data_IF_420472988720
#
_entry.id   IF_420472988720
#
_cell.length_a   1.000
_cell.length_b   1.000
_cell.length_c   1.000
_cell.angle_alpha   90.00
_cell.angle_beta   90.00
_cell.angle_gamma   90.00
#
_symmetry.space_group_name_H-M   'P 1'
#
loop_
_entity.id
_entity.type
_entity.pdbx_description
1 polymer ?
#
# COMPACT_ATOMS: atom_id res chain seq x y z
N UNK A 1 -36.78 -14.02 -5.91
CA UNK A 1 -35.36 -14.18 -5.62
C UNK A 1 -34.76 -13.60 -7.26
N UNK A 2 -33.50 -12.50 -6.49
CA UNK A 2 -32.74 -11.71 -7.60
C UNK A 2 -31.59 -12.62 -7.45
N UNK A 3 -30.69 -13.20 -8.48
CA UNK A 3 -29.42 -13.86 -8.34
C UNK A 3 -28.39 -12.97 -8.34
N UNK A 4 -27.45 -13.27 -7.46
CA UNK A 4 -26.38 -12.28 -7.19
C UNK A 4 -25.29 -12.83 -7.53
N UNK A 5 -25.11 -14.11 -8.04
CA UNK A 5 -23.93 -14.71 -8.59
C UNK A 5 -24.08 -16.33 -8.38
N UNK A 6 -22.52 -16.72 -9.11
CA UNK A 6 -22.86 -17.72 -8.81
C UNK A 6 -21.26 -18.35 -7.67
N UNK A 7 -21.78 -19.52 -6.53
CA UNK A 7 -21.10 -19.93 -5.68
C UNK A 7 -19.63 -20.27 -6.85
N UNK A 8 -18.39 -19.96 -6.30
CA UNK A 8 -17.38 -19.78 -6.74
C UNK A 8 -16.56 -20.48 -5.42
N UNK A 9 -15.96 -21.74 -5.39
CA UNK A 9 -14.99 -22.11 -4.13
C UNK A 9 -14.44 -20.76 -3.71
N UNK A 10 -14.01 -20.44 -2.94
CA UNK A 10 -13.05 -19.19 -2.47
C UNK A 10 -11.55 -19.47 -2.94
N UNK A 11 -11.41 -19.50 -4.29
CA UNK A 11 -10.12 -19.78 -4.41
C UNK A 11 -9.94 -19.03 -5.70
N UNK A 12 -10.44 -17.62 -5.59
CA UNK A 12 -10.43 -16.44 -6.67
C UNK A 12 -9.55 -15.27 -6.07
N UNK A 13 -8.55 -14.86 -5.37
CA UNK A 13 -8.01 -13.40 -5.55
C UNK A 13 -8.48 -12.55 -6.52
N UNK A 14 -9.10 -11.64 -5.98
CA UNK A 14 -9.36 -10.91 -6.00
C UNK A 14 -8.62 -9.51 -6.57
N UNK A 15 -7.36 -9.61 -6.34
CA UNK A 15 -6.13 -8.47 -6.49
C UNK A 15 -5.35 -8.83 -7.88
N UNK A 16 -4.44 -7.85 -8.39
CA UNK A 16 -3.51 -8.10 -8.99
C UNK A 16 -2.44 -8.82 -9.22
N UNK A 17 -1.93 -9.05 -7.76
CA UNK A 17 -1.01 -10.25 -7.39
C UNK A 17 -1.18 -11.72 -7.93
N UNK A 18 -0.60 -12.39 -8.07
CA UNK A 18 -0.35 -13.87 -8.33
C UNK A 18 -1.03 -14.88 -7.33
N UNK A 19 -1.72 -15.73 -7.65
CA UNK A 19 -2.52 -16.73 -6.60
C UNK A 19 -1.11 -17.60 -6.11
N UNK A 20 -1.75 -18.15 -5.15
CA UNK A 20 -0.76 -19.53 -4.51
C UNK A 20 -0.98 -20.77 -5.27
N UNK A 21 0.63 -21.53 -5.24
CA UNK A 21 -0.32 -23.16 -6.05
C UNK A 21 -1.46 -24.08 -5.20
N UNK A 22 -1.62 -23.33 -4.62
CA UNK A 22 -3.09 -24.54 -3.53
C UNK A 22 -4.20 -23.68 -3.86
N UNK A 23 -4.36 -22.36 -4.54
CA UNK A 23 -4.95 -21.70 -5.51
C UNK A 23 -4.48 -21.29 -6.67
N UNK A 24 -4.79 -22.02 -7.57
CA UNK A 24 -4.75 -22.05 -9.81
C UNK A 24 -5.94 -21.71 -9.97
N UNK A 25 -6.62 -21.60 -9.64
CA UNK A 25 -7.58 -21.00 -10.95
C UNK A 25 -8.11 -19.41 -10.25
N UNK A 26 -7.42 -18.79 -9.36
CA UNK A 26 -7.65 -17.81 -9.00
C UNK A 26 -6.14 -17.10 -9.63
N UNK A 27 -5.62 -17.58 -10.72
CA UNK A 27 -4.05 -16.90 -10.82
C UNK A 27 -4.67 -16.04 -12.31
N UNK A 28 -4.15 -14.96 -12.21
CA UNK A 28 -4.54 -14.13 -13.81
C UNK A 28 -3.69 -14.52 -14.99
N UNK A 29 -4.49 -14.30 -16.22
CA UNK A 29 -3.65 -14.68 -17.30
C UNK A 29 -2.24 -14.13 -17.51
N UNK A 30 -1.77 -13.20 -17.18
CA UNK A 30 -0.14 -12.43 -16.97
C UNK A 30 0.99 -13.30 -16.38
N UNK A 31 0.11 -14.24 -15.13
CA UNK A 31 0.93 -14.70 -14.17
C UNK A 31 2.15 -15.83 -14.86
N UNK A 32 3.16 -15.95 -14.79
CA UNK A 32 4.17 -16.44 -14.93
C UNK A 32 4.42 -18.14 -14.21
N UNK A 33 4.17 -17.48 -12.56
CA UNK A 33 4.66 -18.40 -11.55
C UNK A 33 3.46 -18.35 -11.00
N UNK A 34 3.17 -19.01 -9.61
CA UNK A 34 2.69 -18.64 -8.18
C UNK A 34 3.51 -17.36 -7.62
N UNK A 35 2.59 -17.08 -6.58
CA UNK A 35 3.11 -16.45 -5.27
C UNK A 35 2.56 -17.20 -4.30
N UNK A 36 3.52 -18.04 -3.72
CA UNK A 36 3.25 -18.69 -1.98
C UNK A 36 3.10 -17.67 -0.79
N UNK A 37 3.66 -16.82 -1.20
CA UNK A 37 4.18 -15.17 0.03
C UNK A 37 5.74 -15.67 0.42
N UNK A 38 6.14 -14.45 1.27
CA UNK A 38 7.62 -14.19 1.59
C UNK A 38 7.11 -14.76 2.91
N UNK A 39 8.36 -15.15 3.52
CA UNK A 39 8.40 -15.31 4.99
C UNK A 39 9.22 -14.40 5.78
N UNK A 40 9.00 -13.94 7.41
CA UNK A 40 10.12 -13.13 7.57
C UNK A 40 11.38 -14.35 8.02
N UNK A 41 13.00 -13.49 8.26
CA UNK A 41 13.59 -14.91 8.54
C UNK A 41 13.01 -15.34 9.35
N UNK A 42 14.19 -17.14 9.24
CA UNK A 42 13.70 -18.25 10.12
C UNK A 42 14.57 -17.91 11.57
N UNK A 43 15.32 -16.83 11.83
CA UNK A 43 16.29 -16.78 13.17
C UNK A 43 15.16 -15.82 14.07
N UNK A 44 14.38 -14.81 13.41
CA UNK A 44 13.77 -14.32 14.09
C UNK A 44 12.58 -15.08 14.65
N UNK A 45 12.63 -15.84 16.10
CA UNK A 45 12.38 -16.57 16.66
C UNK A 45 10.98 -15.89 17.85
N UNK A 46 9.81 -16.32 17.27
CA UNK A 46 8.47 -15.12 17.94
C UNK A 46 8.28 -13.94 17.31
N UNK A 47 8.53 -14.18 16.38
CA UNK A 47 8.23 -13.03 15.21
C UNK A 47 6.64 -13.63 15.18
N UNK A 48 5.49 -11.98 15.69
CA UNK A 48 4.43 -12.61 15.43
C UNK A 48 3.68 -12.74 14.26
N UNK A 49 4.37 -12.30 12.84
CA UNK A 49 4.02 -12.65 11.52
C UNK A 49 4.95 -12.95 10.82
N UNK A 50 4.79 -14.29 10.98
CA UNK A 50 5.99 -15.88 9.66
C UNK A 50 6.14 -14.88 8.79
N UNK A 51 4.52 -14.99 7.95
CA UNK A 51 4.37 -14.35 6.40
C UNK A 51 3.81 -13.23 6.32
N UNK A 52 4.82 -12.52 5.99
CA UNK A 52 4.54 -10.98 6.44
C UNK A 52 3.87 -10.48 4.27
N UNK A 53 4.28 -11.16 3.68
CA UNK A 53 3.09 -11.33 2.56
C UNK A 53 2.72 -12.99 2.60
N UNK A 54 1.76 -12.60 2.76
CA UNK A 54 0.50 -13.61 2.22
C UNK A 54 0.42 -13.66 0.57
N UNK A 55 0.53 -15.03 0.16
CA UNK A 55 -0.54 -15.07 -1.30
C UNK A 55 -1.67 -14.65 -1.05
N UNK A 56 -1.82 -13.82 -2.34
CA UNK A 56 -3.15 -13.06 -2.85
C UNK A 56 -4.15 -13.48 -2.31
N UNK A 57 -5.46 -12.66 -1.66
CA UNK A 57 -6.59 -13.06 -0.60
C UNK A 57 -7.51 -12.55 -1.28
N UNK A 58 -8.97 -12.99 -1.00
CA UNK A 58 -10.22 -12.30 -1.94
C UNK A 58 -10.22 -11.10 -0.89
N UNK A 59 -9.77 -10.06 -1.35
CA UNK A 59 -9.28 -8.62 -0.53
C UNK A 59 -11.11 -7.60 -0.46
N UNK A 60 -11.57 -7.37 0.43
CA UNK A 60 -12.30 -6.39 0.75
C UNK A 60 -12.40 -5.38 -0.35
N UNK A 61 -13.51 -5.19 -0.84
CA UNK A 61 -13.48 -4.30 -2.21
C UNK A 61 -13.70 -2.85 -1.66
N UNK A 62 -14.29 -2.60 -0.22
CA UNK A 62 -14.26 -1.86 0.40
C UNK A 62 -13.06 -0.56 0.08
N UNK A 63 -13.41 1.21 -0.59
CA UNK A 63 -12.17 2.12 -0.75
C UNK A 63 -11.92 2.18 0.85
N UNK A 64 -10.31 1.86 0.32
CA UNK A 64 -9.55 2.21 2.10
C UNK A 64 -9.29 3.95 2.43
N UNK A 65 -10.09 4.95 1.57
CA UNK A 65 -10.72 6.21 2.18
C UNK A 65 -11.90 6.20 3.43
N UNK A 66 -12.40 4.92 3.45
CA UNK A 66 -13.51 4.62 4.44
C UNK A 66 -12.60 4.72 6.11
N UNK A 67 -11.26 4.06 5.87
CA UNK A 67 -10.34 4.52 6.97
C UNK A 67 -10.37 5.63 7.79
N UNK A 68 -10.01 6.21 6.33
CA UNK A 68 -9.72 8.21 6.93
C UNK A 68 -10.88 8.85 8.00
N UNK A 69 -10.74 9.35 8.79
CA UNK A 69 -11.88 10.25 9.95
C UNK A 69 -12.63 11.16 8.76
N UNK A 70 -14.47 10.80 9.58
CA UNK A 70 -15.20 11.66 9.24
C UNK A 70 -15.42 12.80 8.38
N UNK A 71 -15.65 13.03 7.01
CA UNK A 71 -15.41 14.41 6.57
C UNK A 71 -14.03 14.48 5.79
N UNK A 72 -13.26 13.70 5.87
CA UNK A 72 -11.75 13.66 5.23
C UNK A 72 -12.03 14.09 3.56
N UNK A 73 -11.56 14.69 3.06
CA UNK A 73 -11.99 14.80 1.52
C UNK A 73 -10.77 15.11 0.81
N UNK A 74 -9.37 14.40 1.32
CA UNK A 74 -8.35 14.25 0.88
C UNK A 74 -8.17 13.16 -0.07
N UNK A 75 -6.62 12.76 -0.49
CA UNK A 75 -6.54 12.08 -1.75
C UNK A 75 -5.68 10.67 -1.25
N UNK A 76 -5.73 9.29 -1.73
CA UNK A 76 -5.15 8.87 -1.51
C UNK A 76 -3.72 8.16 -2.39
N UNK A 77 -2.54 8.07 -2.27
CA UNK A 77 -1.84 7.88 -2.91
C UNK A 77 -0.75 6.39 -2.65
N UNK A 78 -0.74 5.12 -3.55
CA UNK A 78 -0.13 4.38 -3.69
C UNK A 78 1.27 4.13 -4.02
N UNK A 79 2.02 3.87 -3.23
CA UNK A 79 3.71 4.01 -4.02
C UNK A 79 4.02 2.89 -3.95
N UNK A 80 4.31 2.83 -5.53
CA UNK A 80 4.57 1.74 -6.02
C UNK A 80 5.72 1.49 -6.77
N UNK A 81 7.03 0.04 -6.47
CA UNK A 81 7.90 -0.43 -6.62
C UNK A 81 8.07 -0.83 -8.33
N UNK A 82 9.20 -0.47 -9.03
CA UNK A 82 8.98 -1.22 -10.52
C UNK A 82 10.13 -2.49 -10.97
N UNK A 83 9.96 -2.61 -10.09
CA UNK A 83 11.28 -3.91 -10.19
C UNK A 83 10.99 -5.63 -10.23
N UNK A 84 9.34 -5.65 -9.84
CA UNK A 84 9.15 -6.92 -9.96
C UNK A 84 8.91 -7.57 -11.42
N UNK A 85 9.92 -8.66 -11.78
CA UNK A 85 10.24 -9.29 -13.05
C UNK A 85 11.61 -9.68 -13.32
N UNK A 86 12.29 -8.45 -12.64
CA UNK A 86 13.58 -8.65 -12.80
C UNK A 86 14.40 -9.60 -11.84
N UNK A 87 15.40 -9.78 -12.54
CA UNK A 87 16.58 -10.95 -12.17
C UNK A 87 17.21 -10.75 -10.49
N UNK A 88 17.75 -9.39 -10.51
CA UNK A 88 18.08 -8.41 -9.39
C UNK A 88 17.25 -9.03 -8.05
N UNK A 89 15.45 -9.08 -8.24
CA UNK A 89 14.31 -9.08 -7.47
C UNK A 89 13.76 -10.20 -6.59
N UNK A 90 12.96 -10.64 -5.90
CA UNK A 90 12.49 -11.31 -5.49
C UNK A 90 11.15 -11.73 -6.52
N UNK A 91 10.82 -12.85 -7.03
CA UNK A 91 9.65 -13.52 -7.80
C UNK A 91 8.64 -13.33 -6.94
N UNK A 92 7.65 -12.60 -7.50
CA UNK A 92 6.36 -12.35 -7.44
C UNK A 92 4.97 -13.22 -8.56
N UNK A 93 5.36 -14.29 -9.44
CA UNK A 93 4.95 -14.65 -10.50
C UNK A 93 4.03 -13.85 -11.11
N UNK A 94 4.85 -12.15 -11.65
CA UNK A 94 4.38 -11.43 -12.77
C UNK A 94 5.53 -10.47 -13.17
N UNK A 95 5.47 -10.05 -14.21
CA UNK A 95 6.48 -9.20 -14.85
C UNK A 95 5.57 -7.93 -14.63
N UNK A 96 6.57 -6.98 -14.00
CA UNK A 96 5.99 -5.29 -14.28
C UNK A 96 6.16 -4.47 -15.67
N UNK A 97 7.37 -5.38 -16.62
CA UNK A 97 6.91 -4.80 -17.67
C UNK A 97 6.04 -5.11 -18.90
N UNK A 98 4.94 -5.78 -18.28
CA UNK A 98 3.95 -6.45 -19.13
C UNK A 98 2.79 -5.58 -18.74
N UNK A 99 2.42 -4.96 -20.25
CA UNK A 99 1.47 -4.23 -19.96
C UNK A 99 -0.23 -4.79 -19.03
N UNK A 100 -0.02 -5.87 -18.96
CA UNK A 100 -1.18 -6.47 -18.84
C UNK A 100 -1.11 -6.72 -17.56
N UNK A 101 0.31 -6.68 -16.59
CA UNK A 101 0.39 -6.21 -15.54
C UNK A 101 0.10 -5.56 -14.61
N UNK A 102 0.74 -4.55 -15.76
CA UNK A 102 0.10 -2.88 -14.84
C UNK A 102 -0.57 -2.53 -14.88
N UNK A 103 -1.96 -2.76 -16.29
CA UNK A 103 -3.03 -2.64 -16.64
C UNK A 103 -4.25 -3.21 -15.23
N UNK A 104 -3.73 -4.69 -15.05
CA UNK A 104 -3.89 -4.87 -13.39
C UNK A 104 -4.11 -4.45 -12.13
N UNK A 105 -3.02 -3.94 -12.03
CA UNK A 105 -2.13 -3.27 -10.74
C UNK A 105 -3.31 -1.58 -11.03
N UNK A 106 -3.24 -1.07 -11.89
CA UNK A 106 -3.87 0.54 -11.93
C UNK A 106 -5.17 -0.14 -11.78
N UNK A 107 -5.68 -1.23 -12.06
CA UNK A 107 -7.30 -1.14 -11.57
C UNK A 107 -7.53 -1.44 -10.40
N UNK A 108 -6.82 -2.65 -9.89
CA UNK A 108 -6.98 -2.68 -8.58
C UNK A 108 -6.77 -1.55 -7.43
N UNK A 109 -5.85 -0.73 -7.97
CA UNK A 109 -5.69 0.27 -7.07
C UNK A 109 -6.95 1.63 -7.24
N UNK A 110 -7.29 1.67 -8.22
CA UNK A 110 -8.74 2.40 -8.72
C UNK A 110 -9.77 1.94 -7.93
N UNK A 111 -10.24 0.42 -7.59
CA UNK A 111 -10.95 -0.05 -6.81
C UNK A 111 -10.45 -0.24 -5.77
N UNK A 112 -9.66 -0.11 -5.00
CA UNK A 112 -9.56 0.28 -3.67
C UNK A 112 -9.20 1.65 -2.97
N UNK A 113 -9.30 2.36 -4.06
CA UNK A 113 -9.79 3.57 -4.20
C UNK A 113 -8.74 5.03 -4.15
N UNK A 114 -7.61 4.10 -4.59
CA UNK A 114 -6.53 5.20 -4.88
C UNK A 114 -6.27 6.19 -5.98
N UNK A 115 -5.62 7.22 -6.10
CA UNK A 115 -6.21 8.43 -6.62
C UNK A 115 -4.72 8.68 -7.22
N UNK A 116 -3.85 8.13 -6.59
CA UNK A 116 -2.28 8.76 -7.22
C UNK A 116 -1.64 7.32 -7.27
N UNK A 117 -0.85 6.93 -8.14
CA UNK A 117 -0.06 6.03 -7.94
C UNK A 117 1.27 6.96 -8.21
N UNK A 118 2.10 6.79 -7.06
CA UNK A 118 4.13 6.97 -7.35
C UNK A 118 4.91 6.09 -7.36
N UNK A 119 5.62 5.93 -8.61
CA UNK A 119 6.36 5.00 -8.66
C UNK A 119 8.13 5.47 -8.24
N UNK A 120 8.37 4.26 -7.38
CA UNK A 120 9.39 4.75 -6.89
C UNK A 120 10.79 4.84 -8.23
N UNK A 121 11.01 5.83 -8.23
CA UNK A 121 12.16 6.07 -9.89
C UNK A 121 13.10 5.89 -9.69
N UNK A 122 13.69 4.98 -10.55
CA UNK A 122 15.39 4.53 -10.49
C UNK A 122 16.30 5.78 -11.65
N UNK A 123 15.59 6.73 -11.88
CA UNK A 123 16.23 7.40 -13.06
C UNK A 123 16.05 6.86 -14.46
N UNK A 124 16.53 7.84 -15.65
CA UNK A 124 16.89 7.47 -16.74
C UNK A 124 18.60 7.32 -16.94
N UNK A 125 19.35 7.94 -16.09
CA UNK A 125 21.29 8.04 -16.52
C UNK A 125 21.66 6.55 -16.40
N UNK A 126 21.06 5.93 -15.33
CA UNK A 126 21.82 4.54 -15.44
C UNK A 126 21.08 3.43 -16.00
N UNK A 127 22.16 2.89 -17.01
CA UNK A 127 21.44 1.53 -18.17
C UNK A 127 21.29 0.37 -17.30
N UNK A 128 21.86 0.04 -16.07
CA UNK A 128 21.30 -0.68 -15.08
C UNK A 128 20.08 -0.78 -14.74
N UNK A 129 19.56 0.46 -14.52
CA UNK A 129 18.23 0.57 -14.25
C UNK A 129 17.04 0.71 -15.32
N UNK A 130 17.42 -0.24 -16.47
CA UNK A 130 16.63 -0.34 -17.61
C UNK A 130 15.41 -1.09 -17.32
N UNK A 131 15.44 -1.93 -16.61
CA UNK A 131 13.96 -2.41 -16.10
C UNK A 131 12.63 -1.56 -15.60
N UNK A 132 13.45 -0.63 -14.40
CA UNK A 132 12.80 -0.12 -13.73
C UNK A 132 12.15 1.22 -14.07
N UNK A 133 12.83 1.88 -15.26
CA UNK A 133 12.71 2.58 -16.12
C UNK A 133 11.56 1.98 -17.29
N UNK A 134 11.72 0.79 -17.54
CA UNK A 134 10.58 0.59 -18.56
C UNK A 134 9.00 -0.17 -17.75
N UNK A 135 9.31 -0.22 -16.57
CA UNK A 135 7.96 -0.58 -15.56
C UNK A 135 7.32 1.36 -15.59
N UNK A 136 8.52 2.12 -15.14
CA UNK A 136 7.71 3.03 -15.14
C UNK A 136 7.16 3.80 -15.82
N UNK A 137 7.59 3.74 -17.08
CA UNK A 137 7.33 3.93 -18.51
C UNK A 137 5.50 3.24 -18.89
N UNK A 138 5.89 1.70 -18.77
CA UNK A 138 4.40 1.13 -19.10
C UNK A 138 3.01 1.30 -17.86
N UNK A 139 3.58 1.93 -16.88
CA UNK A 139 2.45 2.61 -15.39
C UNK A 139 2.06 3.56 -15.84
N UNK A 140 3.35 4.48 -16.77
CA UNK A 140 2.41 5.84 -17.21
C UNK A 140 1.43 5.84 -18.87
N UNK A 141 2.30 5.14 -19.54
CA UNK A 141 1.69 4.76 -20.68
C UNK A 141 0.18 3.94 -20.33
N UNK A 142 0.16 2.91 -19.88
CA UNK A 142 -1.23 2.85 -19.72
C UNK A 142 -2.43 3.68 -18.48
N UNK A 143 -1.75 4.70 -17.89
CA UNK A 143 -2.70 5.57 -16.99
C UNK A 143 -2.92 6.85 -18.19
N UNK A 144 -2.10 6.67 -19.20
CA UNK A 144 -2.14 7.95 -19.94
C UNK A 144 -3.03 7.81 -21.27
N UNK A 145 -3.36 6.28 -21.00
CA UNK A 145 -4.29 5.73 -22.00
C UNK A 145 -5.70 5.87 -21.56
N UNK A 146 -5.91 5.45 -20.42
CA UNK A 146 -7.16 5.76 -19.45
C UNK A 146 -7.96 7.14 -19.64
N UNK A 147 -8.58 7.25 -20.11
CA UNK A 147 -9.45 8.94 -20.59
C UNK A 147 -10.22 8.70 -19.39
N UNK A 148 -10.20 10.00 -18.53
CA UNK A 148 -10.93 10.23 -17.33
C UNK A 148 -10.41 9.61 -16.08
N UNK A 149 -9.46 8.67 -16.33
CA UNK A 149 -8.99 8.07 -15.52
C UNK A 149 -8.72 8.89 -13.85
N UNK A 150 -9.23 8.10 -12.80
CA UNK A 150 -9.03 8.63 -11.33
C UNK A 150 -7.97 9.15 -11.06
N UNK A 151 -7.37 7.83 -11.12
CA UNK A 151 -5.85 7.56 -10.79
C UNK A 151 -4.68 8.16 -11.77
N UNK A 152 -3.60 9.13 -10.95
CA UNK A 152 -2.84 9.87 -11.40
C UNK A 152 -1.66 8.97 -11.39
N UNK A 153 -0.74 9.49 -12.37
CA UNK A 153 0.29 9.31 -12.36
C UNK A 153 1.82 10.23 -11.39
N UNK A 154 2.73 9.67 -11.11
CA UNK A 154 3.66 10.57 -10.28
C UNK A 154 4.77 9.78 -9.95
N UNK A 155 6.08 10.32 -9.75
CA UNK A 155 6.99 9.32 -9.62
C UNK A 155 7.78 9.84 -8.10
N UNK A 156 7.95 9.12 -7.33
CA UNK A 156 9.26 9.64 -6.32
C UNK A 156 10.81 9.48 -7.12
N UNK A 157 11.55 10.23 -7.00
CA UNK A 157 13.06 10.19 -7.25
C UNK A 157 13.85 9.27 -6.43
N UNK A 158 14.25 7.79 -6.50
CA UNK A 158 15.25 7.26 -5.91
C UNK A 158 16.35 7.70 -5.45
N UNK A 159 17.04 7.81 -4.36
CA UNK A 159 18.80 8.10 -4.33
C UNK A 159 19.17 6.73 -5.42
N UNK A 160 18.73 5.49 -5.70
CA UNK A 160 19.12 4.72 -6.60
C UNK A 160 19.32 4.88 -8.11
N UNK A 161 18.38 6.05 -8.13
CA UNK A 161 18.87 6.63 -9.53
C UNK A 161 20.27 7.08 -9.51
N UNK A 162 20.46 8.00 -8.40
CA UNK A 162 22.18 8.40 -8.40
C UNK A 162 23.46 7.79 -8.24
N UNK A 163 22.90 6.89 -7.23
CA UNK A 163 24.42 6.00 -6.94
C UNK A 163 25.05 5.27 -7.97
N UNK A 164 24.47 5.18 -9.19
CA UNK A 164 25.05 4.45 -10.22
C UNK A 164 26.06 5.37 -10.74
N UNK A 165 25.54 6.25 -11.00
CA UNK A 165 25.98 7.81 -11.22
C UNK A 165 26.80 8.82 -10.59
N UNK A 166 26.64 9.02 -9.38
CA UNK A 166 27.33 9.73 -8.23
C UNK A 166 27.77 8.84 -7.44
N UNK A 167 29.24 8.23 -6.79
CA UNK A 167 28.77 7.06 -5.76
C UNK A 167 28.76 7.85 -4.75
N UNK A 168 28.50 7.20 -3.62
CA UNK A 168 28.52 7.50 -2.17
C UNK A 168 29.96 7.66 -1.37
N UNK A 169 31.14 7.14 -1.96
CA UNK A 169 32.04 6.96 -1.43
C UNK A 169 33.31 7.53 -2.26
N UNK A 170 34.44 8.04 -2.01
CA UNK A 170 35.70 7.79 -2.35
C UNK A 170 35.65 8.77 -4.14
N UNK A 171 35.05 9.97 -3.42
CA UNK A 171 35.02 11.57 -4.06
C UNK A 171 34.83 12.27 -2.83
N UNK A 172 35.61 13.94 -3.72
CA UNK A 172 35.60 14.71 -2.74
C UNK A 172 34.03 15.51 -2.55
N UNK A 173 33.79 15.74 -1.53
CA UNK A 173 32.39 16.92 -1.53
C UNK A 173 31.87 17.60 -2.94
N UNK A 174 33.44 18.74 -2.99
CA UNK A 174 32.62 19.36 -4.18
C UNK A 174 32.52 18.79 -5.58
N UNK A 175 33.02 17.71 -5.74
CA UNK A 175 32.66 16.37 -6.84
C UNK A 175 31.63 16.14 -6.88
N UNK A 176 30.97 15.30 -5.57
CA UNK A 176 30.02 15.17 -5.30
C UNK A 176 28.53 16.02 -5.82
N UNK A 177 28.93 17.24 -4.98
CA UNK A 177 27.61 18.33 -5.21
C UNK A 177 27.37 18.35 -7.08
N UNK A 178 28.69 18.43 -7.64
CA UNK A 178 28.52 19.04 -8.94
C UNK A 178 27.69 17.54 -9.36
N UNK A 179 27.90 16.72 -9.34
CA UNK A 179 27.87 15.47 -9.66
C UNK A 179 26.03 15.53 -9.34
N UNK A 180 25.68 15.45 -8.41
CA UNK A 180 24.12 15.33 -7.57
C UNK A 180 23.19 16.52 -8.49
N UNK A 181 24.03 17.49 -8.71
CA UNK A 181 23.31 19.25 -9.33
C UNK A 181 23.08 18.48 -10.91
N UNK A 182 23.84 18.22 -11.28
CA UNK A 182 23.95 17.70 -12.70
C UNK A 182 23.06 16.68 -13.72
N UNK A 183 23.16 15.38 -12.37
CA UNK A 183 22.47 14.42 -12.49
C UNK A 183 20.85 14.66 -12.26
N UNK A 184 20.72 15.06 -11.01
CA UNK A 184 18.97 15.48 -10.64
C UNK A 184 19.00 16.45 -11.75
N UNK A 185 19.19 17.96 -12.24
CA UNK A 185 18.97 18.29 -13.17
C UNK A 185 18.50 17.74 -14.47
N UNK A 186 19.21 16.41 -14.80
CA UNK A 186 18.60 15.96 -15.97
C UNK A 186 17.79 14.74 -15.64
N UNK A 187 17.70 14.10 -14.95
CA UNK A 187 16.52 13.07 -14.25
C UNK A 187 15.20 14.49 -14.59
N UNK A 188 15.26 15.81 -13.65
CA UNK A 188 14.25 16.73 -13.69
C UNK A 188 13.57 16.81 -15.18
N UNK A 189 14.67 17.42 -15.96
CA UNK A 189 14.02 17.64 -17.29
C UNK A 189 13.54 15.92 -18.06
N UNK A 190 13.82 15.10 -17.74
CA UNK A 190 13.26 13.70 -18.17
C UNK A 190 12.20 13.56 -17.90
N UNK A 191 11.75 13.93 -16.52
CA UNK A 191 10.52 13.70 -16.00
C UNK A 191 10.03 14.52 -16.63
N UNK A 192 10.01 16.15 -16.72
CA UNK A 192 9.51 17.32 -17.19
C UNK A 192 9.06 16.75 -18.89
N UNK A 193 9.99 16.55 -19.66
CA UNK A 193 9.53 15.62 -21.22
C UNK A 193 8.83 14.76 -21.18
N UNK A 194 8.99 14.05 -20.73
CA UNK A 194 7.90 12.46 -20.53
C UNK A 194 6.60 12.43 -19.88
N UNK A 195 6.46 13.09 -19.07
CA UNK A 195 5.51 12.24 -17.89
C UNK A 195 4.84 14.05 -17.76
N UNK A 196 5.01 15.17 -17.18
CA UNK A 196 4.58 15.90 -15.92
C UNK A 196 3.31 17.13 -17.15
N UNK A 197 4.02 16.79 -18.41
CA UNK A 197 3.20 17.27 -19.62
C UNK A 197 1.39 16.88 -19.94
N UNK A 198 1.52 15.69 -19.33
CA UNK A 198 0.44 14.60 -19.53
C UNK A 198 -0.72 15.58 -18.67
N UNK A 199 -1.82 14.75 -18.62
CA UNK A 199 -3.09 15.47 -17.80
C UNK A 199 -3.28 13.76 -16.92
N UNK A 200 -2.45 13.31 -17.09
CA UNK A 200 -2.63 11.85 -16.25
C UNK A 200 -1.20 12.05 -15.12
N UNK A 201 -0.23 13.03 -15.41
CA UNK A 201 0.32 13.27 -14.18
C UNK A 201 -0.14 14.01 -12.88
N UNK A 202 0.13 13.45 -11.95
CA UNK A 202 -0.51 14.22 -10.44
C UNK A 202 -0.29 15.30 -10.32
N UNK A 203 -0.65 16.37 -10.09
CA UNK A 203 -1.09 17.74 -9.59
C UNK A 203 -1.32 18.06 -8.41
N UNK A 204 -0.77 19.16 -7.65
CA UNK A 204 -1.17 19.97 -6.27
C UNK A 204 -1.12 21.55 -6.76
N UNK A 205 -2.67 21.88 -6.54
CA UNK A 205 -3.19 23.16 -6.84
C UNK A 205 -2.27 23.22 -8.33
N UNK A 206 -2.57 22.54 -9.42
CA UNK A 206 -2.39 22.21 -10.50
C UNK A 206 -0.89 22.51 -10.88
N UNK A 207 0.06 21.86 -9.72
CA UNK A 207 1.95 22.25 -9.93
C UNK A 207 1.99 20.68 -9.42
N UNK A 208 3.03 20.53 -10.78
CA UNK A 208 3.33 18.97 -10.69
C UNK A 208 4.34 18.38 -9.32
N UNK A 209 4.22 17.55 -8.75
CA UNK A 209 4.61 17.08 -7.23
C UNK A 209 5.88 16.32 -7.86
N UNK A 210 7.25 16.47 -7.29
CA UNK A 210 7.72 14.79 -7.81
C UNK A 210 8.44 14.77 -5.90
N UNK A 211 8.07 13.65 -5.79
CA UNK A 211 8.62 13.34 -4.46
C UNK A 211 10.35 12.73 -4.10
N UNK A 212 10.87 12.77 -3.59
CA UNK A 212 12.34 12.57 -3.28
C UNK A 212 12.33 11.79 -2.11
N UNK A 213 13.11 9.99 -2.80
CA UNK A 213 13.57 9.02 -1.87
C UNK A 213 15.02 8.85 -1.32
N UNK A 214 15.30 9.37 -0.21
CA UNK A 214 16.80 9.68 -0.19
C UNK A 214 17.05 10.95 1.13
N UNK A 215 18.32 10.82 1.48
CA UNK A 215 18.88 12.15 2.15
C UNK A 215 20.47 11.82 2.05
N UNK A 216 21.13 13.29 2.93
CA UNK A 216 21.97 13.53 2.96
C UNK A 216 22.92 12.18 3.41
N UNK A 217 22.43 11.15 4.84
CA UNK A 217 23.00 10.06 4.87
C UNK A 217 23.76 8.89 3.70
N UNK A 218 22.91 9.41 2.51
CA UNK A 218 23.17 8.81 1.70
C UNK A 218 25.10 9.03 0.92
N UNK A 219 24.66 10.22 0.86
CA UNK A 219 26.54 10.86 0.42
C UNK A 219 26.80 11.51 1.78
N UNK A 220 27.39 10.82 2.68
CA UNK A 220 28.23 11.34 4.33
C UNK A 220 29.57 12.20 3.86
N UNK A 221 29.60 12.31 2.85
CA UNK A 221 31.04 13.36 2.41
C UNK A 221 30.49 14.84 2.29
N UNK A 222 28.66 14.76 2.62
CA UNK A 222 28.30 16.22 2.29
C UNK A 222 27.96 16.98 3.59
N UNK A 223 28.21 18.22 3.45
CA UNK A 223 27.81 18.57 4.66
C UNK A 223 25.98 19.27 4.70
N UNK A 224 25.52 19.64 5.45
CA UNK A 224 23.95 20.21 4.96
C UNK A 224 23.64 21.26 4.91
N UNK A 225 24.99 22.34 4.54
CA UNK A 225 25.02 23.25 3.58
C UNK A 225 25.08 22.77 1.98
N UNK A 226 26.00 22.35 1.89
CA UNK A 226 26.29 21.20 0.40
C UNK A 226 24.94 20.85 0.28
N UNK A 227 24.56 19.74 0.93
CA UNK A 227 23.41 19.38 0.36
C UNK A 227 22.06 20.14 0.20
N UNK A 228 21.94 21.49 0.98
CA UNK A 228 20.73 22.43 0.77
C UNK A 228 21.37 23.06 -0.52
N UNK A 229 22.59 22.99 -0.67
CA UNK A 229 22.84 23.65 -2.33
C UNK A 229 22.55 22.94 -3.18
N UNK A 230 22.69 21.20 -3.61
CA UNK A 230 22.42 20.97 -4.57
C UNK A 230 21.10 21.17 -4.60
N UNK A 231 19.72 21.02 -3.57
CA UNK A 231 18.36 21.17 -4.01
C UNK A 231 18.14 22.82 -4.39
N UNK A 232 18.91 23.38 -4.19
CA UNK A 232 18.38 24.96 -4.25
C UNK A 232 18.95 25.24 -5.69
N UNK A 233 20.14 24.74 -6.36
CA UNK A 233 20.28 24.63 -7.61
C UNK A 233 19.18 23.67 -8.46
N UNK A 234 18.76 22.94 -7.84
CA UNK A 234 18.24 21.46 -9.49
C UNK A 234 16.55 22.67 -8.84
N UNK A 235 16.31 23.38 -7.85
CA UNK A 235 14.90 23.90 -7.76
C UNK A 235 15.29 25.29 -8.54
N UNK A 236 16.02 26.07 -8.61
CA UNK A 236 16.39 27.30 -9.30
C UNK A 236 16.27 26.75 -11.06
N UNK A 237 16.63 25.56 -11.66
CA UNK A 237 16.61 25.18 -12.40
C UNK A 237 14.92 24.97 -12.83
N UNK A 238 14.19 23.72 -12.03
CA UNK A 238 12.92 23.50 -12.09
C UNK A 238 12.44 24.77 -12.54
N UNK A 239 12.31 25.85 -11.34
CA UNK A 239 11.57 27.21 -11.65
C UNK A 239 11.76 27.79 -12.71
N UNK A 240 12.68 27.42 -13.80
CA UNK A 240 12.30 28.24 -15.34
C UNK A 240 11.50 27.36 -16.38
N UNK A 241 11.21 26.53 -16.22
CA UNK A 241 9.64 25.17 -16.70
C UNK A 241 8.69 26.42 -16.38
N UNK A 242 7.87 26.42 -17.43
CA UNK A 242 6.56 27.26 -18.00
C UNK A 242 6.04 26.65 -16.34
N UNK A 243 5.97 25.79 -16.13
CA UNK A 243 5.16 25.09 -14.49
C UNK A 243 6.21 24.82 -13.86
N UNK A 244 6.51 25.47 -12.70
CA UNK A 244 7.92 24.58 -11.80
C UNK A 244 7.60 23.57 -10.79
N UNK A 245 8.42 22.94 -10.40
CA UNK A 245 8.13 21.29 -9.78
C UNK A 245 8.07 22.26 -8.09
N UNK A 246 6.79 21.45 -7.47
CA UNK A 246 6.99 20.97 -5.74
C UNK A 246 7.42 19.78 -5.37
N UNK A 247 8.33 19.78 -5.04
CA UNK A 247 9.62 18.79 -4.38
C UNK A 247 9.26 18.78 -3.09
N UNK A 248 8.81 17.09 -2.81
CA UNK A 248 8.55 16.47 -1.36
C UNK A 248 9.06 15.92 -0.91
N UNK A 249 9.53 15.94 0.21
CA UNK A 249 10.82 15.03 1.06
C UNK A 249 9.94 13.79 1.92
N UNK A 250 10.78 12.75 2.47
CA UNK A 250 10.78 12.11 3.64
C UNK A 250 10.76 12.79 4.88
N UNK A 251 10.07 12.77 5.48
CA UNK A 251 9.90 13.63 7.04
C UNK A 251 10.89 13.21 7.62
N UNK A 252 12.29 14.21 8.23
CA UNK A 252 13.28 14.26 8.71
C UNK A 252 13.33 14.41 9.86
N UNK A 253 12.25 14.55 10.72
CA UNK A 253 11.95 15.46 11.81
C UNK A 253 11.82 16.58 12.41
N UNK A 254 11.72 17.56 10.87
CA UNK A 254 11.09 18.90 10.91
C UNK A 254 10.39 19.52 9.13
N UNK A 255 9.70 20.21 9.50
CA UNK A 255 9.42 21.12 8.28
C UNK A 255 10.40 21.89 8.35
N UNK A 256 10.74 22.68 6.82
CA UNK A 256 11.63 23.31 6.28
C UNK A 256 11.32 24.68 5.82
N UNK A 257 12.26 26.18 6.01
CA UNK A 257 11.51 27.08 5.31
C UNK A 257 12.67 27.35 3.87
N UNK A 258 13.40 26.20 3.96
CA UNK A 258 13.99 26.06 2.02
C UNK A 258 13.35 26.32 1.45
N UNK A 259 13.35 27.10 -0.04
CA UNK A 259 12.97 27.56 -0.84
C UNK A 259 12.70 26.14 -2.07
N UNK A 260 13.26 25.44 -2.13
CA UNK A 260 13.26 24.45 -2.20
C UNK A 260 12.48 23.06 -1.73
N UNK A 261 11.81 23.03 -0.68
CA UNK A 261 11.06 22.38 0.56
C UNK A 261 9.84 22.66 0.39
N UNK A 262 8.95 21.88 -0.13
CA UNK A 262 7.39 21.97 -0.78
C UNK A 262 7.05 21.18 0.20
N UNK A 263 7.15 20.31 0.92
CA UNK A 263 6.64 19.46 1.95
C UNK A 263 7.54 18.18 2.34
N UNK A 264 6.64 17.71 2.93
CA UNK A 264 6.67 16.13 3.57
C UNK A 264 5.92 14.73 3.47
N UNK A 265 6.35 13.77 3.53
CA UNK A 265 5.82 12.08 3.79
C UNK A 265 5.95 11.81 4.36
N UNK A 266 5.32 10.90 5.58
CA UNK A 266 5.57 9.75 6.56
C UNK A 266 6.06 8.75 5.54
N UNK A 267 6.75 7.94 6.37
CA UNK A 267 7.30 6.98 5.86
C UNK A 267 7.25 5.71 7.50
N UNK A 268 7.13 4.54 7.12
CA UNK A 268 7.15 3.58 8.26
C UNK A 268 8.37 3.92 8.60
N UNK A 269 8.83 2.93 9.86
CA UNK A 269 9.86 3.54 10.77
C UNK A 269 10.46 2.23 11.61
N UNK A 270 10.52 1.25 10.78
CA UNK A 270 10.86 -0.40 11.55
C UNK A 270 11.75 -0.08 12.39
N UNK A 271 11.51 -0.69 13.48
CA UNK A 271 12.89 -1.16 14.89
C UNK A 271 13.62 -2.23 13.87
N UNK A 272 14.62 -2.89 14.31
CA UNK A 272 15.49 -3.60 14.51
C UNK A 272 14.60 -5.04 14.80
N UNK A 273 14.73 -6.03 14.22
CA UNK A 273 13.78 -7.00 14.90
C UNK A 273 14.36 -7.59 16.59
N UNK A 274 13.20 -7.56 17.05
CA UNK A 274 13.20 -7.70 18.66
C UNK A 274 11.85 -8.08 19.11
N UNK A 275 12.18 -9.30 19.80
CA UNK A 275 10.64 -10.02 20.24
C UNK A 275 9.45 -8.74 21.31
N UNK A 276 9.76 -7.74 21.48
CA UNK A 276 9.19 -6.95 22.00
C UNK A 276 9.14 -5.53 20.78
N UNK A 277 10.03 -5.58 20.29
CA UNK A 277 10.39 -4.17 19.41
C UNK A 277 9.84 -4.14 18.25
N UNK A 278 9.32 -5.65 17.13
CA UNK A 278 8.35 -6.09 16.49
C UNK A 278 7.18 -5.26 16.51
N UNK A 279 6.53 -4.97 17.56
CA UNK A 279 5.29 -4.07 18.42
C UNK A 279 5.28 -2.49 18.02
N UNK A 280 6.59 -1.91 17.81
CA UNK A 280 6.90 -0.24 18.16
C UNK A 280 6.53 -0.46 16.06
N UNK A 281 4.99 -0.05 16.08
CA UNK A 281 4.67 0.24 14.26
C UNK A 281 4.88 1.77 14.03
N UNK A 282 4.62 2.69 14.88
CA UNK A 282 4.87 4.23 14.37
C UNK A 282 6.51 4.43 14.74
N UNK A 283 7.47 3.97 15.45
CA UNK A 283 8.32 3.81 15.47
C UNK A 283 9.55 3.48 15.75
N UNK A 284 10.43 3.51 15.10
CA UNK A 284 12.03 2.79 15.22
C UNK A 284 12.35 2.81 16.57
N UNK A 285 12.46 3.12 17.69
CA UNK A 285 12.92 3.27 18.90
C UNK A 285 12.26 3.76 20.07
N UNK A 286 10.65 3.99 19.75
CA UNK A 286 9.41 3.66 21.05
C UNK A 286 8.43 2.96 20.82
N UNK A 287 7.71 1.95 21.77
CA UNK A 287 6.80 1.59 21.41
C UNK A 287 5.34 2.53 21.08
N UNK A 288 5.66 3.78 21.65
CA UNK A 288 4.66 4.76 21.11
C UNK A 288 4.75 5.12 19.80
N UNK A 289 4.49 5.73 18.63
CA UNK A 289 4.11 6.07 17.76
C UNK A 289 5.06 7.61 17.34
N UNK A 290 5.58 8.22 18.05
CA UNK A 290 6.31 9.28 18.01
C UNK A 290 6.96 9.88 17.04
N UNK A 291 7.26 9.33 16.14
CA UNK A 291 7.23 9.27 14.93
C UNK A 291 6.44 10.16 13.89
N UNK A 292 5.32 9.48 14.26
CA UNK A 292 3.61 10.00 13.48
C UNK A 292 3.60 11.14 14.28
N UNK A 293 3.45 11.00 15.44
CA UNK A 293 3.05 11.99 16.49
C UNK A 293 3.88 13.60 15.72
N UNK A 294 5.05 13.21 15.78
CA UNK A 294 5.65 14.56 15.56
C UNK A 294 5.48 14.65 14.01
N UNK A 295 5.75 13.57 12.97
CA UNK A 295 4.72 14.21 11.48
C UNK A 295 3.73 15.18 11.59
N UNK A 296 2.71 14.27 12.33
CA UNK A 296 1.07 15.44 12.24
C UNK A 296 1.14 16.60 12.85
N UNK A 297 2.14 17.06 14.10
CA UNK A 297 1.81 17.63 14.81
C UNK A 297 2.88 18.90 13.73
N UNK A 298 3.55 18.17 13.42
CA UNK A 298 4.97 19.28 12.77
C UNK A 298 4.07 19.83 11.26
N UNK A 299 3.31 19.01 11.02
CA UNK A 299 2.63 19.14 9.88
C UNK A 299 0.94 20.43 9.76
N UNK A 300 0.80 20.23 11.22
CA UNK A 300 -0.39 21.15 11.42
C UNK A 300 0.24 22.39 11.79
N UNK A 301 1.65 22.54 12.14
CA UNK A 301 1.91 23.71 12.58
C UNK A 301 2.76 24.25 11.29
N UNK A 302 2.68 23.47 10.00
CA UNK A 302 3.56 24.38 8.94
C UNK A 302 2.29 23.99 7.46
N UNK A 303 1.09 24.59 7.50
CA UNK A 303 0.07 24.44 6.89
C UNK A 303 -0.03 25.08 5.38
N UNK A 304 1.25 25.67 5.22
CA UNK A 304 1.35 26.07 3.92
C UNK A 304 2.26 25.14 3.23
N UNK A 305 3.08 24.13 3.79
CA UNK A 305 3.67 23.05 3.33
C UNK A 305 2.97 22.18 2.85
N UNK A 306 2.82 20.67 2.03
CA UNK A 306 2.14 19.45 1.42
C UNK A 306 2.97 18.47 2.41
N UNK A 307 1.52 18.14 3.50
CA UNK A 307 1.58 16.87 4.22
C UNK A 307 1.15 15.57 3.96
N UNK A 308 1.94 14.78 3.17
CA UNK A 308 1.44 13.61 2.69
C UNK A 308 1.54 12.47 4.27
N UNK A 309 0.50 11.87 4.74
CA UNK A 309 0.37 11.22 5.41
C UNK A 309 0.93 9.64 4.91
N UNK A 310 1.30 8.53 5.87
CA UNK A 310 1.34 7.45 5.52
C UNK A 310 0.31 6.34 6.11
N UNK A 311 -0.67 5.23 5.50
CA UNK A 311 -0.54 3.87 5.92
C UNK A 311 -0.13 2.98 5.81
N UNK A 312 -0.07 1.96 6.93
CA UNK A 312 0.98 0.84 6.35
C UNK A 312 0.33 -0.31 7.67
N UNK A 313 0.61 -1.67 6.92
CA UNK A 313 -0.07 -3.38 7.56
C UNK A 313 1.10 -3.40 8.42
N UNK A 314 2.61 -3.31 8.39
CA UNK A 314 3.89 -3.71 8.89
C UNK A 314 5.28 -3.21 8.04
N UNK A 315 6.36 -4.01 8.28
CA UNK A 315 7.19 -3.91 7.99
C UNK A 315 8.14 -5.15 8.06
N UNK A 316 8.66 -6.22 6.81
CA UNK A 316 9.65 -7.00 7.28
C UNK A 316 10.74 -7.05 5.79
N UNK A 317 12.03 -6.46 5.97
CA UNK A 317 12.83 -6.54 5.14
C UNK A 317 13.74 -7.43 4.71
N UNK A 318 12.97 -8.39 5.95
CA UNK A 318 14.01 -10.21 5.56
C UNK A 318 14.29 -10.74 3.99
N UNK A 319 13.45 -10.39 3.13
CA UNK A 319 13.85 -10.73 1.82
C UNK A 319 14.41 -9.72 0.85
N UNK A 320 14.90 -8.94 1.38
CA UNK A 320 15.60 -7.06 0.91
C UNK A 320 16.74 -7.73 0.35
N UNK A 321 17.48 -7.62 -0.23
CA UNK A 321 18.84 -7.39 -0.57
C UNK A 321 19.73 -6.61 0.03
N UNK A 322 18.73 -5.56 1.13
CA UNK A 322 18.98 -4.15 1.84
C UNK A 322 19.02 -4.46 2.74
N UNK A 323 18.26 -5.78 3.34
CA UNK A 323 17.87 -6.15 4.79
C UNK A 323 18.78 -5.31 5.97
N UNK A 324 18.23 -4.83 6.77
CA UNK A 324 18.93 -4.66 8.21
C UNK A 324 17.87 -5.38 9.74
N UNK A 325 17.53 -6.69 8.87
CA UNK A 325 16.46 -7.28 9.85
C UNK A 325 15.25 -6.73 10.66
N UNK A 326 14.50 -5.62 9.90
CA UNK A 326 13.89 -4.79 10.57
C UNK A 326 12.31 -5.26 10.33
N UNK A 327 11.93 -5.26 11.55
CA UNK A 327 10.48 -5.89 11.72
C UNK A 327 9.26 -4.84 12.32
N UNK A 328 8.34 -4.97 11.73
CA UNK A 328 7.11 -4.47 12.56
C UNK A 328 5.69 -5.72 12.22
N UNK A 329 5.44 -6.13 12.76
CA UNK A 329 4.35 -7.54 12.99
C UNK A 329 2.92 -6.42 12.35
N UNK A 330 2.36 -7.57 11.57
CA UNK A 330 0.72 -7.02 11.20
C UNK A 330 0.18 -6.72 12.10
N UNK A 331 0.27 -7.77 13.21
CA UNK A 331 -0.71 -7.53 14.46
C UNK A 331 -1.71 -7.94 13.91
N UNK A 332 -2.32 -9.14 12.98
CA UNK A 332 -4.06 -9.29 12.25
C UNK A 332 -4.00 -8.26 11.43
N UNK A 333 -3.44 -7.36 10.79
CA UNK A 333 -3.47 -6.67 10.25
C UNK A 333 -3.84 -5.00 11.07
N UNK A 334 -4.06 -5.14 12.93
CA UNK A 334 -4.42 -3.83 13.20
C UNK A 334 -3.75 -2.75 13.11
N UNK A 335 -1.93 -2.89 12.38
CA UNK A 335 -1.21 -1.63 12.38
C UNK A 335 -2.00 -0.81 11.49
N UNK A 336 -2.56 -1.70 10.61
CA UNK A 336 -3.43 -0.70 9.25
C UNK A 336 -4.20 0.75 10.22
N UNK A 337 -5.06 -0.15 11.10
CA UNK A 337 -6.13 0.34 11.54
C UNK A 337 -5.59 1.16 12.56
N UNK A 338 -4.59 1.30 13.17
CA UNK A 338 -3.73 1.98 13.73
C UNK A 338 -3.31 3.14 13.39
N UNK A 339 -2.88 3.06 12.30
CA UNK A 339 -1.84 4.24 11.27
C UNK A 339 -2.94 4.65 10.91
N UNK A 340 -4.18 4.50 10.98
CA UNK A 340 -5.22 5.76 10.29
C UNK A 340 -6.03 6.00 11.62
N UNK A 341 -6.14 5.50 12.68
CA UNK A 341 -6.17 5.70 13.92
C UNK A 341 -5.29 7.25 14.05
N UNK A 342 -4.31 7.11 14.03
CA UNK A 342 -3.52 7.82 14.54
C UNK A 342 -3.62 9.28 13.37
N UNK A 343 -3.79 9.46 12.47
CA UNK A 343 -4.47 10.33 12.14
C UNK A 343 -5.72 11.11 12.07
N UNK A 344 -6.61 9.86 12.13
CA UNK A 344 -7.76 10.68 13.05
C UNK A 344 -7.01 11.71 14.51
N UNK A 345 -6.59 11.36 15.25
CA UNK A 345 -6.24 11.75 16.72
C UNK A 345 -5.41 13.17 16.55
N UNK A 346 -5.10 13.37 15.36
CA UNK A 346 -4.49 14.67 15.26
C UNK A 346 -5.43 15.85 13.75
N UNK A 347 -6.15 14.49 13.38
CA UNK A 347 -6.86 16.03 12.14
C UNK A 347 -8.50 15.72 12.41
N UNK A 348 -9.17 14.64 13.32
CA UNK A 348 -10.52 14.05 13.01
C UNK A 348 -11.39 15.25 13.55
N UNK A 349 -11.16 16.31 14.51
CA UNK A 349 -11.84 16.70 14.79
C UNK A 349 -10.85 18.18 15.55
N UNK A 350 -9.43 18.84 14.36
CA UNK A 350 -9.15 19.71 14.01
C UNK A 350 -9.47 20.87 13.81
N UNK A 351 -10.87 20.33 12.40
CA UNK A 351 -11.19 21.28 11.63
C UNK A 351 -9.88 21.10 10.21
N UNK A 352 -8.33 21.03 10.44
CA UNK A 352 -7.83 20.93 9.59
C UNK A 352 -7.80 19.39 8.58
N UNK A 353 -7.54 19.92 7.12
CA UNK A 353 -8.05 19.02 6.79
C UNK A 353 -6.19 18.11 5.87
N UNK A 354 -5.69 16.88 5.95
CA UNK A 354 -4.36 15.79 5.79
C UNK A 354 -4.88 16.10 3.66
N UNK A 355 -4.30 16.51 3.27
CA UNK A 355 -4.66 16.85 1.70
C UNK A 355 -4.77 15.04 1.34
N UNK A 356 -3.61 14.49 1.82
CA UNK A 356 -2.93 13.53 0.79
C UNK A 356 -2.80 12.56 1.98
N UNK A 357 -3.02 10.91 1.88
CA UNK A 357 -2.40 10.16 2.85
C UNK A 357 -2.15 9.11 1.75
N UNK A 358 -0.52 8.02 1.99
CA UNK A 358 0.26 6.92 1.16
C UNK A 358 0.15 6.08 1.33
N UNK A 359 -0.03 5.03 1.07
CA UNK A 359 -0.43 3.54 1.64
C UNK A 359 1.34 3.13 1.25
N UNK A 360 1.41 2.75 2.05
CA UNK A 360 3.22 2.15 2.32
C UNK A 360 3.41 0.28 2.23
N UNK A 361 3.43 0.08 1.39
CA UNK A 361 3.66 0.53 0.14
C UNK A 361 2.45 -0.45 -0.65
N UNK A 362 2.31 -0.23 -1.96
CA UNK A 362 1.52 -0.87 -2.88
C UNK A 362 1.48 -2.30 -3.09
N UNK A 363 2.70 -2.75 -3.51
CA UNK A 363 3.82 -3.33 -3.95
C UNK A 363 5.26 -3.85 -3.58
N UNK A 364 5.61 -3.58 -2.24
CA UNK A 364 6.88 -3.48 -2.20
C UNK A 364 6.64 -5.04 -1.04
N UNK A 365 6.97 -6.12 -1.86
CA UNK A 365 6.73 -7.21 -1.15
C UNK A 365 8.35 -7.77 -0.58
N UNK A 366 9.46 -7.41 -0.67
CA UNK A 366 10.47 -7.34 -0.17
C UNK A 366 11.35 -6.55 0.99
N UNK A 367 9.98 -5.91 1.45
CA UNK A 367 10.02 -5.07 2.57
C UNK A 367 9.09 -5.39 3.56
N UNK A 368 8.24 -6.29 3.06
CA UNK A 368 6.89 -6.92 3.83
C UNK A 368 5.48 -6.11 3.99
N UNK A 369 5.83 -4.82 3.36
CA UNK A 369 5.03 -3.55 3.42
C UNK A 369 3.94 -3.79 2.31
N UNK A 370 3.83 -4.43 1.16
CA UNK A 370 2.74 -4.50 -0.09
C UNK A 370 1.50 -4.97 0.49
N UNK A 371 0.40 -3.74 0.15
CA UNK A 371 -0.71 -3.97 0.30
C UNK A 371 -1.87 -4.85 -0.45
N UNK A 372 -0.72 -5.13 -1.52
CA UNK A 372 -1.69 -5.43 -2.97
C UNK A 372 -2.23 -6.78 -3.04
N UNK A 373 -1.67 -7.94 -2.30
CA UNK A 373 -2.05 -9.12 -1.61
C UNK A 373 -3.28 -9.02 -0.07
N UNK A 374 -3.38 -8.15 -0.59
CA UNK A 374 -4.29 -7.78 1.53
C UNK A 374 -3.50 -8.35 2.61
N UNK A 375 -4.36 -7.59 3.60
CA UNK A 375 -3.77 -8.16 4.64
C UNK A 375 -4.63 -9.11 5.54
N UNK A 376 -4.01 -10.23 6.24
CA UNK A 376 -4.84 -10.96 7.08
C UNK A 376 -4.96 -10.56 8.57
N UNK A 377 -6.07 -10.98 8.51
CA UNK A 377 -6.70 -10.62 10.14
C UNK A 377 -6.42 -11.46 11.24
N UNK A 378 -6.20 -12.49 10.77
CA UNK A 378 -6.39 -13.99 11.61
C UNK A 378 -7.26 -14.59 12.19
N UNK A 379 -8.37 -14.46 11.38
CA UNK A 379 -9.69 -14.79 11.41
C UNK A 379 -9.88 -15.89 10.38
N UNK A 380 -10.92 -17.09 10.74
CA UNK A 380 -12.03 -17.87 10.36
C UNK A 380 -13.23 -17.31 10.63
N UNK A 381 -14.01 -17.96 9.85
CA UNK A 381 -15.45 -17.66 10.13
C UNK A 381 -16.54 -18.72 10.14
N UNK A 382 -16.97 -19.65 11.22
CA UNK A 382 -17.51 -20.95 11.23
C UNK A 382 -18.75 -20.46 11.22
N UNK A 383 -19.99 -21.48 10.28
CA UNK A 383 -21.08 -21.48 10.06
C UNK A 383 -21.62 -22.51 10.86
N UNK A 384 -22.63 -22.79 11.49
CA UNK A 384 -23.86 -23.78 12.08
C UNK A 384 -25.36 -23.50 11.35
N UNK A 385 -26.28 -24.47 11.63
CA UNK A 385 -28.02 -24.55 11.72
C UNK A 385 -28.37 -24.72 12.71
N UNK A 386 -29.13 -24.13 13.41
CA UNK A 386 -30.04 -24.31 14.68
C UNK A 386 -31.28 -23.91 14.25
N UNK A 387 -32.14 -24.90 13.72
CA UNK A 387 -33.99 -24.88 13.33
C UNK A 387 -33.98 -23.62 12.15
N UNK A 388 -34.14 -22.52 12.25
CA UNK A 388 -34.46 -21.49 10.70
C UNK A 388 -33.14 -20.69 11.26
N UNK A 389 -32.17 -20.66 12.33
CA UNK A 389 -31.35 -20.06 12.75
C UNK A 389 -30.22 -20.20 11.85
N UNK A 390 -29.43 -19.39 11.11
CA UNK A 390 -27.94 -19.67 11.13
C UNK A 390 -27.32 -19.15 12.10
N UNK A 391 -26.08 -19.55 12.05
CA UNK A 391 -25.18 -18.89 13.53
C UNK A 391 -23.75 -19.11 12.84
N UNK A 392 -23.13 -17.97 13.80
CA UNK A 392 -21.77 -18.18 13.37
C UNK A 392 -20.89 -18.10 14.42
N UNK A 393 -19.81 -18.55 14.38
CA UNK A 393 -18.15 -17.99 15.57
C UNK A 393 -16.94 -17.67 14.72
N UNK A 394 -16.46 -17.26 15.05
CA UNK A 394 -15.00 -16.75 14.88
C UNK A 394 -14.02 -17.54 15.46
N UNK A 395 -13.38 -18.11 14.80
CA UNK A 395 -11.88 -18.54 15.35
C UNK A 395 -10.53 -17.82 14.87
N UNK A 396 -9.91 -17.58 15.42
CA UNK A 396 -8.73 -16.81 15.74
C UNK A 396 -7.12 -17.95 15.36
N UNK A 397 -6.24 -17.82 14.59
CA UNK A 397 -5.13 -18.29 14.49
C UNK A 397 -4.13 -17.73 15.48
N UNK A 398 -4.41 -16.57 15.68
CA UNK A 398 -3.66 -15.48 17.21
C UNK A 398 -4.72 -15.03 17.81
N UNK A 399 -4.77 -15.70 19.03
CA UNK A 399 -6.15 -14.78 19.65
C UNK A 399 -5.45 -13.80 20.84
N UNK A 400 -4.52 -13.26 20.38
CA UNK A 400 -4.03 -12.01 21.18
C UNK A 400 -4.31 -10.94 20.25
N UNK A 401 -3.81 -11.16 18.92
CA UNK A 401 -3.76 -9.87 17.75
C UNK A 401 -5.15 -9.83 16.90
N UNK A 402 -5.72 -11.12 17.22
CA UNK A 402 -7.23 -11.02 16.17
C UNK A 402 -8.05 -9.78 16.90
N UNK A 403 -8.50 -9.03 16.34
CA UNK A 403 -9.66 -8.35 16.71
C UNK A 403 -10.62 -7.77 15.87
N UNK A 404 -11.95 -7.50 16.47
CA UNK A 404 -12.83 -6.99 15.60
C UNK A 404 -12.72 -6.16 14.72
N UNK A 405 -12.04 -4.84 15.32
CA UNK A 405 -11.53 -3.65 14.91
C UNK A 405 -11.12 -3.93 13.01
N UNK A 406 -10.78 -5.36 12.88
CA UNK A 406 -10.46 -5.10 11.21
C UNK A 406 -11.80 -6.01 10.35
N UNK A 407 -13.01 -6.14 11.15
CA UNK A 407 -14.03 -6.33 10.27
C UNK A 407 -14.78 -5.44 10.68
N UNK A 408 -15.55 -5.14 8.60
CA UNK A 408 -16.66 -3.89 9.44
C UNK A 408 -18.06 -4.37 9.30
N UNK A 409 -17.86 -5.61 8.55
CA UNK A 409 -19.60 -6.29 8.54
C UNK A 409 -19.82 -7.73 8.46
N UNK A 410 -21.00 -8.53 8.35
CA UNK A 410 -21.09 -9.93 7.62
C UNK A 410 -22.20 -10.11 6.80
N UNK A 411 -22.37 -11.01 5.70
CA UNK A 411 -22.62 -10.48 4.61
C UNK A 411 -23.37 -12.49 4.92
N UNK A 412 -24.64 -12.55 4.87
CA UNK A 412 -25.27 -13.98 4.55
C UNK A 412 -25.86 -14.27 3.34
N UNK A 413 -25.48 -15.35 2.30
CA UNK A 413 -25.72 -15.73 1.25
C UNK A 413 -26.52 -17.18 1.27
N UNK A 414 -27.47 -17.83 0.41
CA UNK A 414 -27.64 -18.71 0.11
C UNK A 414 -28.11 -19.07 -1.47
N UNK A 415 -27.66 -21.01 -1.56
CA UNK A 415 -27.49 -21.19 -2.98
C UNK A 415 -28.18 -21.95 -3.27
N UNK A 416 -28.86 -22.37 -4.54
CA UNK A 416 -29.41 -23.56 -5.14
C UNK A 416 -28.37 -24.95 -5.22
N UNK A 417 -28.93 -26.01 -5.60
CA UNK A 417 -28.23 -27.08 -6.34
C UNK A 417 -27.39 -26.72 -7.39
N UNK A 418 -27.68 -25.57 -7.88
CA UNK A 418 -26.57 -25.40 -9.61
C UNK A 418 -25.81 -24.20 -9.16
N UNK A 419 -25.81 -24.36 -7.75
CA UNK A 419 -24.59 -22.69 -7.03
C UNK A 419 -25.11 -21.30 -7.06
N UNK A 420 -26.16 -20.95 -8.22
CA UNK A 420 -26.85 -20.05 -7.95
C UNK A 420 -27.27 -19.16 -7.06
N UNK A 421 -26.19 -17.95 -6.25
CA UNK A 421 -26.14 -17.68 -5.21
C UNK A 421 -27.44 -16.45 -5.05
N UNK A 422 -27.60 -16.19 -4.03
CA UNK A 422 -28.46 -15.20 -3.30
C UNK A 422 -28.32 -14.72 -2.26
N UNK A 423 -28.80 -13.50 -1.19
CA UNK A 423 -28.42 -12.48 -0.79
C UNK A 423 -29.63 -12.57 0.22
N UNK A 424 -29.25 -13.01 1.36
CA UNK A 424 -30.44 -13.76 2.71
C UNK A 424 -29.68 -12.48 4.13
N UNK A 425 -28.71 -11.62 3.84
CA UNK A 425 -28.46 -10.61 4.78
C UNK A 425 -27.35 -10.19 4.43
N UNK A 426 -27.58 -8.75 4.19
CA UNK A 426 -26.57 -7.73 4.30
C UNK A 426 -25.77 -6.94 5.10
N UNK A 427 -24.83 -6.27 4.99
CA UNK A 427 -24.65 -5.21 5.94
C UNK A 427 -24.92 -5.38 7.24
N UNK A 428 -24.46 -6.97 7.88
CA UNK A 428 -24.80 -7.41 9.23
C UNK A 428 -23.81 -6.70 10.01
N UNK A 429 -23.95 -6.37 11.62
CA UNK A 429 -23.70 -5.57 12.13
C UNK A 429 -21.98 -6.27 12.87
N UNK A 430 -20.87 -6.35 13.47
CA UNK A 430 -19.91 -6.71 13.81
C UNK A 430 -20.17 -7.67 15.11
N UNK A 431 -21.31 -6.97 16.24
CA UNK A 431 -21.72 -7.69 16.58
C UNK A 431 -22.79 -9.42 16.21
N UNK A 432 -23.72 -9.09 15.31
CA UNK A 432 -24.19 -10.34 14.44
C UNK A 432 -23.77 -11.34 14.84
N UNK A 433 -23.95 -12.67 14.93
CA UNK A 433 -23.28 -13.95 15.37
C UNK A 433 -24.65 -15.37 14.39
N UNK A 434 -25.73 -14.25 13.98
CA UNK A 434 -27.28 -15.56 13.65
C UNK A 434 -28.04 -14.28 12.81
N UNK A 435 -28.65 -15.29 12.25
CA UNK A 435 -29.35 -14.60 11.12
C UNK A 435 -30.91 -15.31 10.92
N UNK A 436 -32.43 -15.36 11.56
CA UNK A 436 -33.67 -15.96 11.04
C UNK A 436 -33.33 -16.13 9.34
N UNK A 437 -33.64 -17.39 8.93
CA UNK A 437 -33.70 -17.52 7.83
C UNK A 437 -35.02 -18.14 7.15
N UNK A 438 -36.32 -18.31 7.91
CA UNK A 438 -37.63 -18.51 8.07
C UNK A 438 -38.18 -17.19 6.99
N UNK A 439 -37.98 -15.96 6.86
CA UNK A 439 -38.89 -14.98 6.40
C UNK A 439 -37.97 -14.38 5.32
N UNK A 440 -36.41 -14.92 5.06
CA UNK A 440 -35.83 -14.85 3.84
C UNK A 440 -35.35 -15.39 2.50
N UNK A 441 -35.32 -17.30 3.21
CA UNK A 441 -34.89 -17.96 2.34
C UNK A 441 -36.64 -18.47 1.72
N UNK A 442 -36.62 -19.05 0.66
CA UNK A 442 -37.87 -19.55 0.66
C UNK A 442 -37.73 -21.01 0.75
N UNK A 443 -38.74 -21.83 0.84
CA UNK A 443 -39.27 -23.34 1.18
C UNK A 443 -38.13 -24.63 0.20
N UNK A 444 -37.53 -25.02 0.62
CA UNK A 444 -36.55 -26.00 -0.05
C UNK A 444 -35.37 -26.22 0.72
N UNK A 445 -34.11 -26.60 0.08
CA UNK A 445 -33.35 -27.34 0.51
C UNK A 445 -32.02 -26.24 -0.03
N UNK A 446 -31.37 -25.78 0.65
CA UNK A 446 -30.06 -24.59 0.34
C UNK A 446 -28.64 -24.89 1.14
N UNK A 447 -27.89 -24.71 0.32
CA UNK A 447 -26.37 -24.58 0.91
C UNK A 447 -26.22 -22.84 1.40
N UNK A 448 -26.31 -22.69 2.59
CA UNK A 448 -25.87 -21.42 3.34
C UNK A 448 -24.73 -20.96 3.59
N UNK A 449 -23.84 -19.68 3.61
CA UNK A 449 -22.57 -19.28 3.79
C UNK A 449 -22.82 -17.65 4.20
N UNK A 450 -22.21 -17.73 5.59
CA UNK A 450 -21.73 -16.29 6.27
C UNK A 450 -20.18 -16.15 5.73
N UNK A 451 -19.96 -14.87 4.89
CA UNK A 451 -19.09 -13.94 4.97
C UNK A 451 -18.94 -12.97 6.09
N UNK A 452 -17.55 -12.94 6.26
CA UNK A 452 -16.80 -12.01 7.44
C UNK A 452 -16.03 -11.19 6.46
N UNK A 453 -16.54 -9.98 5.91
CA UNK A 453 -16.12 -8.59 5.08
C UNK A 453 -15.03 -7.93 6.24
N UNK A 454 -14.03 -8.14 6.03
CA UNK A 454 -12.68 -7.53 6.24
C UNK A 454 -12.69 -5.45 5.99
N UNK A 455 -12.21 -4.73 6.85
CA UNK A 455 -12.08 -3.32 6.63
C UNK A 455 -11.05 -3.26 5.32
N UNK A 456 -11.02 -1.97 4.81
CA UNK A 456 -10.77 -2.22 3.61
C UNK A 456 -9.23 -2.65 3.60
N UNK A 457 -8.80 -3.26 1.94
CA UNK A 457 -7.78 -4.23 2.06
C UNK A 457 -7.05 -5.27 3.35
N UNK A 458 -8.45 -5.90 4.14
CA UNK A 458 -8.04 -7.16 4.83
C UNK A 458 -9.01 -7.54 4.01
N UNK A 459 -8.14 -9.30 4.13
CA UNK A 459 -8.66 -10.45 3.56
C UNK A 459 -10.21 -11.04 4.06
N UNK A 460 -11.71 -11.30 3.30
CA UNK A 460 -12.49 -11.16 3.57
C UNK A 460 -12.42 -13.05 4.07
N UNK A 461 -13.11 -13.79 4.87
CA UNK A 461 -13.59 -14.80 4.99
C UNK A 461 -14.61 -15.61 5.02
N UNK A 462 -14.83 -16.80 4.49
CA UNK A 462 -16.35 -17.43 4.08
C UNK A 462 -16.05 -18.52 4.97
N UNK A 463 -17.23 -18.70 5.30
CA UNK A 463 -17.33 -19.81 6.04
C UNK A 463 -17.53 -21.00 4.83
N UNK A 464 -17.45 -22.23 5.42
CA UNK A 464 -17.75 -23.91 4.37
C UNK A 464 -19.39 -23.47 4.57
N UNK A 465 -20.17 -24.13 3.86
CA UNK A 465 -21.27 -24.20 3.29
C UNK A 465 -22.18 -24.96 4.68
N UNK A 466 -23.42 -24.67 4.80
CA UNK A 466 -24.54 -24.82 5.49
C UNK A 466 -25.44 -25.44 5.17
N UNK A 467 -26.28 -27.00 5.13
CA UNK A 467 -27.46 -27.14 4.85
C UNK A 467 -28.61 -26.68 5.53
N UNK A 468 -29.58 -25.81 4.97
CA UNK A 468 -30.52 -25.45 4.90
C UNK A 468 -31.60 -26.32 5.04
N UNK A 469 -33.11 -26.76 5.66
CA UNK A 469 -33.74 -27.06 4.97
C UNK A 469 -35.12 -26.03 6.14
N UNK A 470 -35.87 -25.74 4.68
CA UNK A 470 -36.89 -24.89 5.54
C UNK A 470 -38.10 -25.83 5.68
#
# INVERSE_FOLDING_TARGET
MVPIGTVLAQVSNSSSLCSSSKDPGGNHPYCSAFFNGFKTNPNNLGAQTPTPNSPAGHVSNLSIKQLMYPGWNGRVICHYMPWFGSNNHKAVGYNENSAATVAAQASFMIAEGCDVTTVDYYGSLDPSKAFNLATTNAMFSDLNSRAGSPLKFAVAEDKGALKGVCPTSGKTSTWTVTCLQNSLIKEMDYIKAHYTNSPAYWRDAGVPVVAYFGGISDWPVLSTTEWDSVWAAVKAHTDTYAVPFKFVFQYGGKFTNNSWDNGRYAWAQPPGFGTTQQFWWGSRSNPTPIYLDSFYSNALNNPSQLAIGALYKAFDDSNASWSANRVVAQQCGQVLMDTASEIRKYYGSSGAQLPYVQLVTWNDYEEGTALEGGVDNCYAVNASMLGNLVTWSLATTDPTYASPKTIHHFNVYFADSNGTLYSAGANLPVTANSLDLSQVVPPGTWSVYVEMVGQPLIINRMSNAVTYIH
#
